data_IF_089817285190
#
_entry.id   IF_089817285190
#
_cell.length_a   1.000
_cell.length_b   1.000
_cell.length_c   1.000
_cell.angle_alpha   90.00
_cell.angle_beta   90.00
_cell.angle_gamma   90.00
#
_symmetry.space_group_name_H-M   'P 1'
#
loop_
_entity.id
_entity.type
_entity.pdbx_description
1 polymer ?
#
# COMPACT_ATOMS: atom_id res chain seq x y z
N UNK A 1 15.58 10.25 -8.18
CA UNK A 1 15.07 9.01 -8.20
C UNK A 1 16.26 7.73 -7.75
N UNK A 2 17.38 7.83 -8.59
CA UNK A 2 18.75 6.92 -7.92
C UNK A 2 19.18 7.65 -6.69
N UNK A 3 19.30 8.89 -6.66
CA UNK A 3 20.06 9.54 -5.54
C UNK A 3 18.70 9.54 -4.16
N UNK A 4 17.59 8.77 -4.65
CA UNK A 4 16.51 8.84 -3.55
C UNK A 4 16.60 7.25 -2.80
N UNK A 5 17.04 6.75 -4.05
CA UNK A 5 17.52 5.00 -2.93
C UNK A 5 18.56 4.81 -2.96
N UNK A 6 19.86 5.52 -3.30
CA UNK A 6 21.35 5.21 -3.03
C UNK A 6 20.88 6.42 -1.32
N UNK A 7 20.37 6.80 -1.37
CA UNK A 7 19.74 7.84 0.19
C UNK A 7 19.10 6.85 1.02
N UNK A 8 18.30 5.59 0.68
CA UNK A 8 17.36 4.47 1.28
C UNK A 8 15.73 4.92 1.48
N UNK A 9 15.72 5.81 0.71
CA UNK A 9 14.46 6.46 0.61
C UNK A 9 13.99 6.66 -0.21
N UNK A 10 12.71 6.25 -0.70
CA UNK A 10 11.58 6.17 -1.87
C UNK A 10 11.22 7.68 -2.54
N UNK A 11 11.45 7.24 -3.65
CA UNK A 11 11.46 8.16 -4.13
C UNK A 11 9.79 9.00 -3.69
N UNK A 12 9.26 8.28 -3.73
CA UNK A 12 7.57 9.13 -3.61
C UNK A 12 7.82 9.49 -2.19
N UNK A 13 8.90 9.48 -1.17
CA UNK A 13 8.53 10.55 0.11
C UNK A 13 9.65 11.36 -0.38
N UNK A 14 10.39 11.07 -0.84
CA UNK A 14 11.68 11.86 -0.86
C UNK A 14 11.06 13.65 -1.88
N UNK A 15 10.34 13.09 -2.70
CA UNK A 15 9.92 14.69 -3.38
C UNK A 15 8.40 14.32 -3.78
N UNK A 16 7.58 14.39 -3.15
CA UNK A 16 6.28 14.33 -2.99
C UNK A 16 5.63 15.19 -3.71
N UNK A 17 5.92 16.18 -4.06
CA UNK A 17 5.47 16.48 -5.61
C UNK A 17 5.91 16.45 -6.87
N UNK A 18 6.44 15.11 -7.05
CA UNK A 18 6.88 14.61 -8.21
C UNK A 18 5.73 13.90 -9.13
N UNK A 19 5.88 13.54 -10.27
CA UNK A 19 5.28 13.23 -11.34
C UNK A 19 5.07 11.67 -10.87
N UNK A 20 6.21 11.18 -10.34
CA UNK A 20 6.11 9.66 -9.46
C UNK A 20 5.06 9.34 -8.04
N UNK A 21 5.17 10.83 -7.49
CA UNK A 21 4.26 10.38 -6.64
C UNK A 21 2.41 11.04 -6.90
N UNK A 22 2.38 11.33 -8.34
CA UNK A 22 0.97 11.96 -8.81
C UNK A 22 0.89 10.64 -9.67
N UNK A 23 1.52 9.46 -9.90
CA UNK A 23 1.05 8.37 -10.66
C UNK A 23 1.02 7.30 -9.36
N UNK A 24 1.92 7.34 -8.53
CA UNK A 24 1.69 6.19 -7.30
C UNK A 24 0.45 6.72 -6.80
N UNK A 25 -0.30 7.68 -6.48
CA UNK A 25 -1.14 7.68 -5.68
C UNK A 25 -2.84 7.39 -6.67
N UNK A 26 -2.28 8.04 -7.80
CA UNK A 26 -3.44 7.52 -8.62
C UNK A 26 -4.03 5.54 -8.89
N UNK A 27 -2.45 5.16 -8.66
CA UNK A 27 -2.81 3.50 -8.35
C UNK A 27 -3.25 3.35 -7.30
N UNK A 28 -2.45 4.27 -5.83
CA UNK A 28 -3.27 3.54 -4.89
C UNK A 28 -4.14 3.79 -4.33
N UNK A 29 -5.43 4.93 -5.01
CA UNK A 29 -6.70 5.23 -4.81
C UNK A 29 -7.67 4.25 -5.70
N UNK A 30 -7.28 3.79 -6.93
CA UNK A 30 -7.77 2.81 -7.51
C UNK A 30 -7.94 1.95 -6.87
N UNK A 31 -6.77 0.91 -6.31
CA UNK A 31 -6.20 -0.35 -5.31
C UNK A 31 -7.34 -0.01 -4.17
N UNK A 32 -7.25 0.93 -3.46
CA UNK A 32 -8.26 1.00 -2.35
C UNK A 32 -9.59 0.96 -2.71
N UNK A 33 -10.06 1.67 -3.96
CA UNK A 33 -11.45 1.34 -4.26
C UNK A 33 -11.75 0.03 -4.86
N UNK A 34 -11.08 -0.44 -5.08
CA UNK A 34 -11.15 -1.52 -5.84
C UNK A 34 -11.07 -2.94 -4.02
N UNK A 35 -10.30 -2.38 -3.16
CA UNK A 35 -10.41 -2.97 -2.11
C UNK A 35 -11.69 -2.75 -1.22
N UNK A 36 -12.09 -1.73 -1.25
CA UNK A 36 -13.13 -0.94 -0.60
C UNK A 36 -14.33 -1.59 -1.10
N UNK A 37 -14.97 -1.86 -2.47
CA UNK A 37 -16.11 -1.88 -2.92
C UNK A 37 -16.18 -3.48 -3.33
N UNK A 38 -14.87 -4.03 -3.84
CA UNK A 38 -14.98 -5.65 -3.99
C UNK A 38 -14.08 -6.58 -3.14
N UNK A 39 -13.52 -5.86 -2.14
CA UNK A 39 -12.60 -6.28 -1.39
C UNK A 39 -13.38 -7.59 -0.33
N UNK A 40 -13.04 -8.74 -0.06
CA UNK A 40 -13.10 -9.62 1.20
C UNK A 40 -12.83 -8.87 2.44
N UNK A 41 -14.04 -9.09 3.31
CA UNK A 41 -13.84 -8.19 5.11
C UNK A 41 -12.33 -8.92 5.02
N UNK A 42 -11.54 -8.59 5.82
CA UNK A 42 -10.24 -9.45 6.88
C UNK A 42 -10.95 -10.44 7.22
N UNK A 43 -10.49 -11.74 7.31
CA UNK A 43 -10.85 -12.85 7.79
C UNK A 43 -10.38 -12.78 9.38
N UNK A 44 -12.09 -13.21 10.30
CA UNK A 44 -11.31 -13.18 11.91
C UNK A 44 -10.63 -13.86 12.17
N UNK A 45 -9.91 -13.63 13.30
CA UNK A 45 -8.57 -14.53 13.46
C UNK A 45 -9.31 -15.83 14.36
N UNK A 46 -8.75 -16.35 13.59
CA UNK A 46 -8.78 -17.94 14.11
C UNK A 46 -8.27 -18.25 15.13
N UNK A 47 -9.62 -19.07 16.61
CA UNK A 47 -9.72 -19.16 17.46
C UNK A 47 -8.90 -20.49 17.46
N UNK A 48 -7.82 -21.10 18.13
CA UNK A 48 -7.18 -22.47 17.98
C UNK A 48 -7.96 -22.87 19.31
N UNK A 49 -8.35 -23.85 19.10
CA UNK A 49 -9.44 -24.95 20.51
C UNK A 49 -8.89 -26.21 20.32
N UNK A 50 -7.73 -26.72 21.47
CA UNK A 50 -7.60 -27.88 21.61
C UNK A 50 -8.49 -28.65 22.19
N UNK A 51 -9.13 -29.96 21.09
CA UNK A 51 -9.90 -30.73 21.92
C UNK A 51 -8.53 -31.71 22.88
N UNK A 52 -9.67 -32.00 24.04
CA UNK A 52 -8.51 -33.07 24.90
C UNK A 52 -9.00 -34.74 24.67
#
# INVERSE_FOLDING_TARGET
MREDIDAGVPTVVARPNSEHTERYLALAQRVCASLFWQGKAKPESIQIQWVN
#
